data_IF_333135193173
#
_entry.id   IF_333135193173
#
_cell.length_a   1.000
_cell.length_b   1.000
_cell.length_c   1.000
_cell.angle_alpha   90.00
_cell.angle_beta   90.00
_cell.angle_gamma   90.00
#
_symmetry.space_group_name_H-M   'P 1'
#
loop_
_entity.id
_entity.type
_entity.pdbx_description
1 polymer ?
#
# COMPACT_ATOMS: atom_id res chain seq x y z
N UNK A 1 -18.87 8.63 5.75
CA UNK A 1 -17.92 6.86 5.30
C UNK A 1 -17.63 6.43 6.20
N UNK A 2 -17.14 5.26 6.81
CA UNK A 2 -17.25 4.95 7.68
C UNK A 2 -16.09 4.97 8.99
N UNK A 3 -15.32 5.88 8.43
CA UNK A 3 -14.38 6.21 9.53
C UNK A 3 -15.06 7.39 10.00
N UNK A 4 -15.56 8.08 9.93
CA UNK A 4 -16.65 9.26 10.41
C UNK A 4 -17.22 8.44 11.32
N UNK A 5 -18.31 7.16 11.04
CA UNK A 5 -18.77 6.79 12.01
C UNK A 5 -18.14 6.23 13.56
N UNK A 6 -16.83 5.73 13.29
CA UNK A 6 -16.14 5.00 14.21
C UNK A 6 -15.12 6.16 14.71
N UNK A 7 -15.04 8.01 14.34
CA UNK A 7 -14.80 8.88 14.71
C UNK A 7 -12.96 9.16 14.71
N UNK A 8 -12.62 8.37 13.77
CA UNK A 8 -11.40 7.96 13.12
C UNK A 8 -10.54 8.97 13.19
N UNK A 9 -10.55 10.27 12.91
CA UNK A 9 -9.91 11.71 13.19
C UNK A 9 -9.69 11.98 14.49
N UNK A 10 -10.46 11.72 15.76
CA UNK A 10 -10.07 11.68 17.11
C UNK A 10 -9.12 10.67 17.57
N UNK A 11 -9.11 9.49 17.34
CA UNK A 11 -8.57 8.60 17.96
C UNK A 11 -7.58 7.72 17.14
N UNK A 12 -7.31 8.35 15.50
CA UNK A 12 -6.17 7.40 15.38
C UNK A 12 -5.26 6.54 15.26
N UNK A 13 -6.55 4.97 15.69
CA UNK A 13 -6.01 4.25 15.14
C UNK A 13 -5.31 3.48 14.01
N UNK A 14 -4.97 2.28 14.70
CA UNK A 14 -3.85 1.36 13.81
C UNK A 14 -4.67 0.50 12.79
N UNK A 15 -4.75 0.58 11.36
CA UNK A 15 -5.77 -0.01 10.55
C UNK A 15 -4.38 -1.14 10.11
N UNK A 16 -5.53 -2.48 10.25
CA UNK A 16 -5.05 -3.74 9.70
C UNK A 16 -6.08 -4.14 8.87
N UNK A 17 -5.60 -5.16 7.96
CA UNK A 17 -6.53 -5.33 7.04
C UNK A 17 -6.00 -6.61 5.61
N UNK A 18 -6.24 -7.35 4.86
CA UNK A 18 -5.97 -7.36 3.85
C UNK A 18 -5.87 -6.13 2.75
N UNK A 19 -4.58 -6.69 1.73
CA UNK A 19 -3.90 -5.99 0.86
C UNK A 19 -4.94 -4.85 -0.01
N UNK A 20 -6.19 -5.43 -0.13
CA UNK A 20 -6.94 -4.96 -1.50
C UNK A 20 -7.53 -3.85 -0.25
N UNK A 21 -8.03 -4.44 1.04
CA UNK A 21 -9.02 -3.04 1.66
C UNK A 21 -7.89 -1.75 1.84
N UNK A 22 -6.63 -1.88 2.01
CA UNK A 22 -5.68 -1.28 2.37
C UNK A 22 -5.34 -0.61 1.44
N UNK A 23 -5.19 -0.62 0.06
CA UNK A 23 -4.76 0.23 -0.84
C UNK A 23 -6.09 1.06 -1.41
N UNK A 24 -7.76 0.55 -0.94
CA UNK A 24 -8.65 0.96 -1.28
C UNK A 24 -8.76 2.35 -0.25
N UNK A 25 -8.44 2.09 1.54
CA UNK A 25 -7.65 3.40 2.06
C UNK A 25 -6.85 4.63 1.89
N UNK A 26 -5.87 3.66 1.04
CA UNK A 26 -5.06 4.41 0.46
C UNK A 26 -5.22 5.28 -0.74
N UNK A 27 -6.48 5.03 -1.08
CA UNK A 27 -6.40 5.83 -2.60
C UNK A 27 -5.74 5.36 -4.24
N UNK A 28 -5.37 4.24 -3.81
CA UNK A 28 -4.83 3.52 -5.11
C UNK A 28 -5.73 2.76 -6.28
N UNK A 29 -5.36 3.03 -7.14
CA UNK A 29 -6.07 2.27 -8.13
C UNK A 29 -6.55 0.89 -8.20
N UNK A 30 -7.89 0.79 -7.95
CA UNK A 30 -8.11 -0.99 -8.52
C UNK A 30 -7.71 -1.88 -9.70
N UNK A 31 -7.50 -3.06 -9.44
CA UNK A 31 -7.59 -3.80 -11.03
C UNK A 31 -5.78 -4.42 -10.75
N UNK A 32 -5.70 -4.03 -12.27
CA UNK A 32 -3.96 -5.17 -12.96
C UNK A 32 -3.42 -3.65 -13.02
N UNK A 33 -2.87 -2.97 -12.64
CA UNK A 33 -2.34 -1.68 -12.07
C UNK A 33 -0.92 -1.88 -12.05
N UNK A 34 0.46 -1.39 -12.86
CA UNK A 34 1.85 -1.63 -12.65
C UNK A 34 2.07 -1.27 -11.60
N UNK A 35 1.74 -0.26 -10.55
CA UNK A 35 2.43 -0.66 -9.30
C UNK A 35 1.44 -0.37 -8.13
N UNK A 36 1.34 -1.93 -8.21
CA UNK A 36 -0.16 -2.10 -7.46
C UNK A 36 0.54 -2.06 -5.84
N UNK A 37 1.45 -1.87 -5.43
CA UNK A 37 1.87 -1.86 -3.76
C UNK A 37 2.25 -0.18 -3.86
N UNK A 38 1.60 0.26 -2.24
CA UNK A 38 1.65 1.15 -1.53
C UNK A 38 3.24 0.94 -0.64
N UNK A 39 4.07 -0.04 -0.70
CA UNK A 39 5.30 -0.10 0.01
C UNK A 39 6.52 0.23 -0.68
N UNK A 40 6.28 -0.48 -1.60
CA UNK A 40 7.16 -0.50 -2.92
C UNK A 40 6.79 -0.09 -4.84
N UNK A 41 7.77 0.34 -5.72
CA UNK A 41 7.28 0.59 -6.91
C UNK A 41 7.55 -1.09 -7.62
N UNK A 42 7.43 -1.78 -7.38
CA UNK A 42 6.92 -3.18 -7.60
C UNK A 42 6.26 -2.83 -8.90
N UNK A 43 6.93 -3.18 -10.34
CA UNK A 43 6.48 -3.48 -11.82
C UNK A 43 5.78 -4.52 -11.71
N UNK A 44 4.43 -4.77 -12.18
CA UNK A 44 3.38 -5.80 -12.02
C UNK A 44 3.27 -6.35 -13.42
N UNK A 45 4.25 -5.88 -14.61
CA UNK A 45 4.11 -5.82 -15.86
C UNK A 45 5.78 -6.52 -16.18
N UNK A 46 6.93 -6.19 -15.34
CA UNK A 46 7.96 -6.66 -15.99
C UNK A 46 8.16 -8.67 -15.16
N UNK A 47 7.60 -9.10 -15.62
CA UNK A 47 7.96 -10.61 -15.39
C UNK A 47 9.05 -11.38 -15.51
N UNK A 48 10.15 -10.89 -16.05
CA UNK A 48 11.19 -11.13 -16.48
C UNK A 48 12.08 -10.81 -14.94
N UNK A 49 12.33 -10.05 -14.14
CA UNK A 49 12.90 -9.44 -13.37
C UNK A 49 12.07 -9.86 -11.75
N UNK A 50 10.53 -10.67 -12.03
CA UNK A 50 10.02 -10.54 -10.72
C UNK A 50 10.52 -11.73 -9.67
N UNK A 51 11.24 -13.11 -10.43
CA UNK A 51 12.05 -13.75 -9.28
C UNK A 51 13.49 -13.34 -9.17
N UNK A 52 13.82 -12.24 -9.84
CA UNK A 52 15.55 -12.15 -10.21
C UNK A 52 15.73 -11.16 -8.93
N UNK A 53 15.01 -9.73 -9.29
CA UNK A 53 15.05 -9.00 -8.54
C UNK A 53 14.28 -8.14 -7.31
N UNK A 54 14.97 -8.31 -6.17
CA UNK A 54 14.27 -8.41 -5.12
C UNK A 54 14.22 -6.74 -4.04
N UNK A 55 15.12 -6.15 -4.72
CA UNK A 55 15.22 -4.20 -4.28
C UNK A 55 14.79 -3.39 -5.47
N UNK A 56 13.17 -3.83 -5.41
CA UNK A 56 12.31 -2.71 -5.64
C UNK A 56 12.13 -1.53 -4.71
N UNK A 57 12.49 -0.28 -5.35
CA UNK A 57 12.12 0.95 -5.18
C UNK A 57 11.41 0.96 -4.02
N UNK A 58 11.76 1.83 -3.06
CA UNK A 58 10.50 2.06 -1.71
C UNK A 58 10.01 3.25 -2.13
N UNK A 59 8.24 2.92 -2.18
CA UNK A 59 7.36 4.13 -2.41
C UNK A 59 7.44 5.21 -1.31
N UNK A 60 7.96 6.58 -1.20
CA UNK A 60 8.21 7.28 -0.60
C UNK A 60 6.60 7.79 -0.30
N UNK A 61 5.87 9.15 -1.14
CA UNK A 61 5.35 9.66 -0.95
C UNK A 61 3.81 9.22 -1.98
N UNK A 62 2.28 8.63 -1.31
CA UNK A 62 1.42 8.53 -2.40
C UNK A 62 0.69 10.13 -2.81
N UNK A 63 1.50 10.49 -3.56
CA UNK A 63 0.71 11.46 -4.55
C UNK A 63 -0.59 11.60 -5.55
N UNK A 64 -1.60 11.84 -5.37
CA UNK A 64 -2.58 11.49 -6.12
C UNK A 64 -2.14 12.24 -7.29
N UNK A 65 -2.61 11.10 -8.32
CA UNK A 65 -2.53 11.06 -10.00
C UNK A 65 -0.57 10.41 -10.15
N UNK A 66 -0.13 10.40 -9.54
CA UNK A 66 1.43 9.53 -10.06
C UNK A 66 1.36 7.77 -9.55
N UNK A 67 1.79 6.60 -10.31
CA UNK A 67 2.21 5.71 -9.89
C UNK A 67 0.93 5.13 -9.18
N UNK A 68 -0.64 5.27 -9.84
CA UNK A 68 -1.39 4.74 -9.16
C UNK A 68 -2.22 4.78 -7.89
N UNK A 69 -1.63 6.20 -7.37
CA UNK A 69 -2.45 6.61 -6.53
C UNK A 69 -3.49 7.32 -7.15
N UNK A 70 -4.92 7.36 -7.34
CA UNK A 70 -5.96 8.61 -8.22
C UNK A 70 -7.28 8.83 -7.27
N UNK A 71 -6.64 9.09 -5.62
CA UNK A 71 -7.85 9.43 -4.76
C UNK A 71 -6.22 10.12 -3.47
N UNK A 72 -7.09 10.57 -2.83
CA UNK A 72 -6.32 11.04 -1.55
C UNK A 72 -6.27 10.07 -0.76
N UNK A 73 -5.03 9.32 0.00
CA UNK A 73 -5.18 8.46 1.25
C UNK A 73 -5.92 8.76 2.36
N UNK A 74 -7.07 7.97 2.52
CA UNK A 74 -8.34 8.29 3.80
C UNK A 74 -7.75 8.10 5.27
N UNK A 75 -6.17 7.15 4.96
CA UNK A 75 -5.70 6.79 6.15
C UNK A 75 -4.12 7.52 5.51
N UNK A 76 -3.69 7.52 7.25
CA UNK A 76 -1.98 7.89 6.95
C UNK A 76 -1.33 6.59 6.37
N UNK A 77 -0.37 6.54 5.65
CA UNK A 77 0.42 5.22 5.47
C UNK A 77 0.67 4.64 6.70
N UNK A 78 1.48 5.21 7.57
CA UNK A 78 2.57 5.05 8.77
C UNK A 78 1.62 4.50 10.27
N UNK A 79 0.15 4.57 9.81
CA UNK A 79 -1.22 3.95 10.61
C UNK A 79 -1.70 2.37 9.74
N UNK A 80 -0.97 2.45 8.73
CA UNK A 80 -1.12 0.76 8.72
C UNK A 80 -0.47 -0.30 9.24
N UNK A 81 -0.73 -1.01 9.32
CA UNK A 81 -0.38 -2.71 9.63
C UNK A 81 -0.80 -3.57 8.89
N UNK A 82 0.29 -4.17 8.19
CA UNK A 82 0.53 -5.08 7.53
C UNK A 82 0.19 -6.34 7.86
N UNK A 83 -0.56 -7.19 7.99
CA UNK A 83 -0.45 -8.95 8.27
C UNK A 83 0.75 -10.08 8.25
N UNK A 84 0.90 -10.62 9.48
CA UNK A 84 2.03 -10.97 8.93
C UNK A 84 2.60 -12.73 8.30
N UNK A 85 1.39 -12.58 7.68
CA UNK A 85 1.18 -14.00 6.76
C UNK A 85 1.15 -13.76 5.22
N UNK A 86 1.05 -12.49 4.81
CA UNK A 86 1.19 -11.74 3.39
C UNK A 86 2.66 -12.74 2.40
N UNK A 87 2.68 -13.59 2.23
CA UNK A 87 3.21 -14.25 0.77
C UNK A 87 4.61 -13.10 0.41
N UNK A 88 4.10 -11.42 0.19
CA UNK A 88 4.32 -10.31 -0.26
C UNK A 88 6.21 -10.42 0.60
N UNK A 89 7.19 -11.10 0.34
CA UNK A 89 8.40 -10.63 1.52
C UNK A 89 8.78 -10.19 0.64
N UNK A 90 8.97 -8.84 0.03
CA UNK A 90 9.58 -7.42 -0.96
C UNK A 90 10.30 -7.06 0.74
N UNK A 91 11.46 -6.53 0.32
CA UNK A 91 12.65 -6.04 1.19
C UNK A 91 11.88 -4.85 1.85
N UNK A 92 10.81 -4.00 1.41
CA UNK A 92 9.52 -3.05 1.60
C UNK A 92 9.05 -4.08 2.79
N UNK A 93 8.60 -4.63 2.84
CA UNK A 93 8.06 -5.34 4.16
C UNK A 93 9.03 -5.56 5.01
N UNK A 94 10.72 -6.11 4.97
CA UNK A 94 11.98 -6.13 5.93
C UNK A 94 11.87 -4.84 6.67
N UNK A 95 11.99 -3.94 5.64
CA UNK A 95 12.13 -2.57 6.24
C UNK A 95 11.25 -1.57 7.25
N UNK A 96 10.20 -2.13 7.24
CA UNK A 96 9.19 -1.70 7.97
C UNK A 96 8.91 -2.17 9.59
N UNK A 97 9.77 -3.51 9.28
CA UNK A 97 9.73 -4.09 10.98
C UNK A 97 11.06 -4.49 11.48
#
# INVERSE_FOLDING_TARGET
MILEKINYQEYRWMVCGDFKMLTMLLGQQAGYTIYPGFLCLWDSRVRDLHWTNTDWSLRGALTTGEKNAINTTLVPPEKVLLPTTSSYKSRAYEAVY
#
